data_IF_052490925354
#
_entry.id   IF_052490925354
#
_cell.length_a   1.000
_cell.length_b   1.000
_cell.length_c   1.000
_cell.angle_alpha   90.00
_cell.angle_beta   90.00
_cell.angle_gamma   90.00
#
_symmetry.space_group_name_H-M   'P 1'
#
loop_
_entity.id
_entity.type
_entity.pdbx_description
1 polymer ?
#
# COMPACT_ATOMS: atom_id res chain seq x y z
N UNK A 1 -21.15 16.12 -28.78
CA UNK A 1 -20.80 16.85 -28.01
C UNK A 1 -20.85 16.25 -26.76
N UNK A 2 -19.75 17.15 -26.13
CA UNK A 2 -19.26 16.63 -24.50
C UNK A 2 -20.22 16.78 -23.89
N UNK A 3 -20.07 16.21 -23.11
CA UNK A 3 -21.05 16.28 -21.34
C UNK A 3 -19.71 17.03 -20.66
N UNK A 4 -19.76 18.59 -20.73
CA UNK A 4 -18.95 19.24 -19.50
C UNK A 4 -19.31 19.21 -18.48
N UNK A 5 -20.37 19.31 -18.08
CA UNK A 5 -21.26 19.14 -16.57
C UNK A 5 -20.72 17.80 -15.87
N UNK A 6 -21.02 16.64 -16.63
CA UNK A 6 -20.44 15.79 -15.89
C UNK A 6 -18.75 15.65 -15.69
N UNK A 7 -18.30 16.01 -16.98
CA UNK A 7 -16.91 15.77 -16.74
C UNK A 7 -16.54 17.12 -15.58
N UNK A 8 -16.83 17.97 -15.57
CA UNK A 8 -16.22 19.33 -14.90
C UNK A 8 -16.94 18.51 -13.01
N UNK A 9 -17.80 17.77 -13.08
CA UNK A 9 -18.10 17.35 -11.63
C UNK A 9 -17.04 16.18 -11.15
N UNK A 10 -16.96 15.23 -11.90
CA UNK A 10 -15.10 14.52 -11.80
C UNK A 10 -13.83 15.10 -11.73
N UNK A 11 -13.73 16.46 -12.53
CA UNK A 11 -12.87 16.74 -12.86
C UNK A 11 -12.26 17.58 -11.27
N UNK A 12 -13.37 18.15 -10.25
CA UNK A 12 -13.37 18.84 -8.97
C UNK A 12 -13.33 17.94 -7.90
N UNK A 13 -13.74 16.06 -8.16
CA UNK A 13 -13.70 15.43 -7.03
C UNK A 13 -12.37 14.84 -7.52
N UNK A 14 -11.76 14.70 -8.51
CA UNK A 14 -10.19 14.56 -8.69
C UNK A 14 -9.38 15.26 -7.87
N UNK A 15 -9.61 16.44 -7.88
CA UNK A 15 -8.94 17.55 -6.76
C UNK A 15 -8.14 18.14 -8.32
N UNK A 16 -8.51 18.21 -9.72
CA UNK A 16 -7.58 18.50 -10.54
C UNK A 16 -7.64 19.95 -10.17
N UNK A 17 -6.87 21.28 -10.98
CA UNK A 17 -7.05 22.40 -10.61
C UNK A 17 -7.90 23.34 -11.82
N UNK A 18 -8.79 23.86 -11.47
CA UNK A 18 -9.95 24.88 -12.33
C UNK A 18 -9.36 26.10 -12.25
N UNK A 19 -8.34 26.32 -13.49
CA UNK A 19 -7.92 27.67 -13.77
C UNK A 19 -8.62 27.68 -15.08
N UNK A 20 -7.78 28.91 -15.55
CA UNK A 20 -8.38 29.68 -16.97
C UNK A 20 -7.84 28.73 -17.67
N UNK A 21 -7.19 27.35 -18.08
CA UNK A 21 -6.45 26.76 -18.99
C UNK A 21 -7.31 25.08 -18.66
N UNK A 22 -7.71 25.01 -17.74
CA UNK A 22 -8.93 23.84 -17.54
C UNK A 22 -9.89 23.66 -18.67
N UNK A 23 -10.52 24.70 -19.61
CA UNK A 23 -11.21 24.45 -20.49
C UNK A 23 -10.85 23.80 -21.40
N UNK A 24 -9.24 24.71 -22.02
CA UNK A 24 -8.56 24.42 -22.99
C UNK A 24 -8.43 22.95 -23.25
N UNK A 25 -7.95 22.68 -21.90
CA UNK A 25 -7.32 21.17 -21.71
C UNK A 25 -8.59 20.18 -22.03
N UNK A 26 -9.46 20.34 -21.28
CA UNK A 26 -10.36 19.47 -21.44
C UNK A 26 -11.08 19.66 -22.80
N UNK A 27 -11.15 21.37 -23.43
CA UNK A 27 -11.68 20.54 -24.68
C UNK A 27 -10.34 19.74 -25.62
N UNK A 28 -9.27 19.98 -25.45
CA UNK A 28 -7.93 19.51 -26.49
C UNK A 28 -7.91 17.48 -26.04
N UNK A 29 -8.64 17.19 -24.76
CA UNK A 29 -8.51 15.84 -24.09
C UNK A 29 -9.63 14.64 -24.48
N UNK A 30 -10.80 15.44 -24.60
CA UNK A 30 -11.94 15.42 -25.41
C UNK A 30 -11.79 15.49 -26.71
N UNK A 31 -11.11 16.38 -27.74
CA UNK A 31 -11.58 16.25 -28.93
C UNK A 31 -10.29 14.98 -29.32
N UNK A 32 -9.28 14.84 -28.87
CA UNK A 32 -7.98 13.62 -29.45
C UNK A 32 -9.18 12.02 -29.18
N UNK A 33 -10.14 12.15 -27.56
CA UNK A 33 -11.15 10.49 -27.77
C UNK A 33 -11.95 10.62 -28.67
N UNK A 34 -12.86 11.88 -29.14
CA UNK A 34 -14.17 12.23 -29.68
C UNK A 34 -13.47 11.44 -31.27
N UNK A 35 -12.20 11.54 -32.00
CA UNK A 35 -11.89 11.21 -33.17
C UNK A 35 -12.05 9.56 -33.22
N UNK A 36 -11.19 9.09 -32.34
CA UNK A 36 -10.88 7.92 -32.10
C UNK A 36 -11.88 6.76 -31.16
N UNK A 37 -12.79 7.41 -31.17
CA UNK A 37 -13.69 6.37 -30.17
C UNK A 37 -14.88 6.20 -30.92
N UNK A 38 -15.61 4.80 -30.82
CA UNK A 38 -16.34 4.00 -31.62
C UNK A 38 -17.94 5.67 -31.31
N UNK A 39 -17.88 6.30 -30.98
CA UNK A 39 -18.87 7.47 -30.71
C UNK A 39 -18.72 8.15 -29.43
N UNK A 40 -19.17 9.71 -29.59
CA UNK A 40 -19.32 10.48 -28.78
C UNK A 40 -19.94 9.95 -27.71
N UNK A 41 -20.60 9.21 -26.99
CA UNK A 41 -21.09 8.21 -25.90
C UNK A 41 -19.77 7.88 -25.09
N UNK A 42 -19.51 6.99 -25.94
CA UNK A 42 -17.86 6.19 -25.92
C UNK A 42 -16.74 7.19 -25.40
N UNK A 43 -16.68 8.31 -25.85
CA UNK A 43 -15.26 9.51 -25.53
C UNK A 43 -16.01 10.22 -24.30
N UNK A 44 -17.39 10.20 -23.96
CA UNK A 44 -17.59 10.66 -22.32
C UNK A 44 -16.93 9.81 -21.54
N UNK A 45 -17.53 8.37 -21.80
CA UNK A 45 -17.36 7.91 -20.69
C UNK A 45 -15.60 7.26 -20.57
N UNK A 46 -14.99 7.27 -21.46
CA UNK A 46 -13.22 7.01 -21.62
C UNK A 46 -12.93 8.39 -20.51
N UNK A 47 -13.76 9.36 -20.73
CA UNK A 47 -12.52 10.75 -20.36
C UNK A 47 -13.09 10.31 -19.28
N UNK A 48 -14.17 10.18 -18.27
CA UNK A 48 -14.88 10.09 -17.33
C UNK A 48 -13.50 9.01 -16.66
N UNK A 49 -13.45 7.92 -17.02
CA UNK A 49 -12.70 7.13 -16.53
C UNK A 49 -11.07 7.86 -16.35
N UNK A 50 -10.16 8.07 -17.52
CA UNK A 50 -9.54 8.55 -17.05
C UNK A 50 -8.76 9.93 -16.41
N UNK A 51 -9.92 10.23 -15.76
CA UNK A 51 -10.06 11.74 -14.39
C UNK A 51 -10.10 10.25 -13.53
N UNK A 52 -11.09 9.70 -13.43
CA UNK A 52 -10.79 8.48 -12.25
C UNK A 52 -9.08 7.96 -11.98
N UNK A 53 -9.57 7.16 -13.05
CA UNK A 53 -7.46 6.52 -12.65
C UNK A 53 -6.57 7.73 -12.82
N UNK A 54 -6.31 8.78 -12.71
CA UNK A 54 -5.88 10.19 -12.32
C UNK A 54 -5.92 9.67 -11.02
N UNK A 55 -6.76 10.34 -10.58
CA UNK A 55 -7.37 10.17 -8.76
C UNK A 55 -7.13 9.31 -7.96
N UNK A 56 -7.26 8.16 -9.12
CA UNK A 56 -6.77 6.80 -8.06
C UNK A 56 -5.47 6.55 -7.95
N UNK A 57 -4.48 7.48 -9.18
CA UNK A 57 -3.03 7.48 -8.50
C UNK A 57 -2.49 8.72 -7.88
N UNK A 58 -3.16 9.14 -7.39
CA UNK A 58 -3.08 10.62 -6.48
C UNK A 58 -2.48 11.43 -7.37
N UNK A 59 -2.92 11.94 -8.52
CA UNK A 59 -2.59 12.95 -9.14
C UNK A 59 -3.69 13.84 -9.68
N UNK A 60 -2.80 15.42 -9.38
CA UNK A 60 -3.72 16.89 -9.55
C UNK A 60 -3.46 16.91 -10.53
N UNK A 61 -3.04 16.76 -11.74
CA UNK A 61 -2.53 17.57 -13.18
C UNK A 61 -3.35 16.90 -14.39
N UNK A 62 -3.68 18.10 -15.10
CA UNK A 62 -4.31 17.91 -16.48
C UNK A 62 -3.57 16.95 -17.34
N UNK A 63 -2.28 17.24 -16.88
CA UNK A 63 -1.26 16.41 -18.24
C UNK A 63 -1.40 14.79 -17.89
N UNK A 64 -1.59 14.18 -16.18
CA UNK A 64 -1.72 12.92 -16.07
C UNK A 64 -3.11 12.43 -16.60
N UNK A 65 -4.06 13.44 -16.71
CA UNK A 65 -5.20 12.54 -17.72
C UNK A 65 -4.78 12.71 -18.81
N UNK A 66 -4.92 13.95 -19.95
CA UNK A 66 -3.98 13.64 -21.06
C UNK A 66 -2.77 12.68 -21.16
N UNK A 67 -2.04 12.05 -20.44
CA UNK A 67 -1.26 10.62 -20.73
C UNK A 67 -2.06 9.71 -20.94
N UNK A 68 -2.86 9.12 -19.43
CA UNK A 68 -3.59 8.14 -19.13
C UNK A 68 -4.68 8.19 -20.54
N UNK A 69 -5.15 8.94 -21.11
CA UNK A 69 -5.63 8.89 -22.52
C UNK A 69 -4.75 8.73 -23.96
N UNK A 70 -4.13 9.56 -24.25
CA UNK A 70 -2.91 9.11 -25.03
C UNK A 70 -2.41 7.29 -24.74
N UNK A 71 -2.64 6.85 -23.76
CA UNK A 71 -2.13 5.59 -23.65
C UNK A 71 -2.95 4.46 -23.90
N UNK A 72 -4.63 5.06 -23.99
CA UNK A 72 -4.98 4.39 -24.13
C UNK A 72 -5.46 4.09 -25.88
N UNK A 73 -5.72 5.47 -26.36
CA UNK A 73 -5.44 5.66 -27.75
C UNK A 73 -4.27 5.06 -28.26
N UNK A 74 -3.29 5.08 -27.70
CA UNK A 74 -1.48 4.52 -28.58
C UNK A 74 -2.49 2.56 -28.30
N UNK A 75 -3.07 2.53 -27.58
CA UNK A 75 -3.50 1.09 -27.45
C UNK A 75 -4.57 0.17 -28.01
N UNK A 76 -5.02 1.60 -28.89
CA UNK A 76 -6.08 1.31 -30.26
C UNK A 76 -7.63 1.26 -29.32
N UNK A 77 -7.86 1.69 -28.10
CA UNK A 77 -8.56 1.45 -27.59
C UNK A 77 -10.11 2.64 -27.88
N UNK A 78 -11.23 1.87 -28.20
CA UNK A 78 -12.24 2.93 -28.85
C UNK A 78 -13.58 2.86 -27.89
N UNK A 79 -13.84 2.39 -26.99
CA UNK A 79 -14.53 2.18 -25.75
C UNK A 79 -14.12 1.85 -24.69
N UNK A 80 -15.18 1.88 -23.62
CA UNK A 80 -14.67 2.15 -22.32
C UNK A 80 -14.55 0.77 -21.82
N UNK A 81 -15.62 -0.51 -22.33
CA UNK A 81 -15.71 -2.04 -22.12
C UNK A 81 -13.94 -1.91 -22.31
N UNK A 82 -13.43 -1.95 -23.69
CA UNK A 82 -12.17 -2.45 -24.06
C UNK A 82 -10.90 -1.87 -23.14
N UNK A 83 -11.48 -0.45 -22.49
CA UNK A 83 -10.21 0.23 -21.45
C UNK A 83 -10.17 -0.76 -20.16
N UNK A 84 -12.00 -1.18 -19.78
CA UNK A 84 -11.44 -1.98 -18.71
C UNK A 84 -11.50 -3.48 -18.91
N UNK A 85 -11.06 -3.90 -20.13
CA UNK A 85 -10.46 -5.51 -20.00
C UNK A 85 -8.82 -4.99 -19.80
N UNK A 86 -8.49 -4.39 -20.53
CA UNK A 86 -6.86 -3.30 -20.77
C UNK A 86 -6.45 -3.21 -19.66
N UNK A 87 -7.32 -2.59 -19.09
CA UNK A 87 -6.72 -2.61 -17.48
C UNK A 87 -6.32 -3.46 -17.03
N UNK A 88 -7.30 -4.47 -16.66
CA UNK A 88 -7.27 -5.89 -16.24
C UNK A 88 -6.23 -6.86 -16.23
N UNK A 89 -6.18 -6.64 -17.42
CA UNK A 89 -4.72 -7.16 -18.14
C UNK A 89 -3.74 -7.02 -17.74
N UNK A 90 -3.50 -5.82 -17.88
CA UNK A 90 -1.95 -4.52 -17.14
C UNK A 90 -2.07 -5.10 -16.08
N UNK A 91 -2.86 -5.06 -14.99
CA UNK A 91 -2.49 -5.12 -13.49
C UNK A 91 -2.44 -6.99 -13.57
N UNK A 92 -3.17 -7.81 -13.97
CA UNK A 92 -2.68 -9.00 -14.22
C UNK A 92 -0.94 -8.95 -14.61
N UNK A 93 -0.69 -8.42 -15.86
CA UNK A 93 0.82 -8.30 -16.53
C UNK A 93 1.80 -7.97 -15.20
N UNK A 94 1.77 -6.85 -14.68
CA UNK A 94 2.12 -6.83 -13.26
C UNK A 94 2.20 -7.20 -12.52
N UNK A 95 1.77 -8.16 -12.53
CA UNK A 95 1.78 -9.45 -11.42
C UNK A 95 2.85 -10.48 -11.76
N UNK A 96 3.35 -10.28 -13.30
CA UNK A 96 4.20 -11.02 -13.80
C UNK A 96 5.90 -10.46 -13.09
N UNK A 97 6.35 -10.98 -12.39
CA UNK A 97 8.20 -10.75 -11.76
C UNK A 97 8.63 -10.31 -12.75
N UNK A 98 9.84 -10.08 -12.58
CA UNK A 98 10.70 -9.55 -13.49
C UNK A 98 11.54 -10.60 -14.48
N UNK A 99 10.96 -11.80 -14.29
CA UNK A 99 11.52 -13.01 -15.08
C UNK A 99 9.78 -13.48 -15.96
N UNK A 100 8.97 -13.12 -15.63
CA UNK A 100 7.47 -14.17 -16.22
C UNK A 100 7.53 -15.02 -15.26
N UNK A 101 7.66 -14.84 -14.38
CA UNK A 101 7.44 -15.99 -13.11
C UNK A 101 6.50 -14.76 -12.27
N UNK A 102 5.15 -16.01 -11.86
CA UNK A 102 4.00 -15.33 -11.02
C UNK A 102 4.92 -14.48 -9.39
N UNK A 103 4.59 -13.42 -8.97
CA UNK A 103 5.12 -12.55 -8.29
C UNK A 103 4.18 -13.56 -7.20
N UNK A 104 5.15 -14.32 -6.30
CA UNK A 104 4.60 -15.03 -5.03
C UNK A 104 4.30 -13.99 -3.69
N UNK A 105 2.49 -13.67 -3.90
CA UNK A 105 2.34 -12.69 -2.95
C UNK A 105 2.19 -13.60 -1.67
N UNK A 106 3.54 -13.34 -1.11
CA UNK A 106 3.62 -13.44 0.53
C UNK A 106 1.62 -13.03 0.97
N UNK A 107 1.46 -14.13 1.28
CA UNK A 107 0.08 -14.18 1.94
C UNK A 107 0.20 -12.89 3.16
N UNK A 108 -0.26 -11.56 3.03
CA UNK A 108 -0.32 -11.13 4.28
C UNK A 108 -0.11 -12.33 5.65
N UNK A 109 0.97 -12.03 6.51
CA UNK A 109 1.20 -12.74 7.64
C UNK A 109 -0.65 -13.06 8.22
N UNK A 110 -1.73 -13.74 8.16
CA UNK A 110 -2.49 -13.76 8.88
C UNK A 110 -2.24 -13.77 10.37
N UNK A 111 -2.89 -12.16 10.26
CA UNK A 111 -3.23 -12.11 12.25
C UNK A 111 -3.74 -13.43 13.14
N UNK A 112 -2.95 -13.86 13.95
CA UNK A 112 -2.91 -14.93 14.85
C UNK A 112 -4.57 -14.93 16.06
N UNK A 113 -4.91 -15.61 15.41
CA UNK A 113 -6.76 -15.51 16.04
C UNK A 113 -6.39 -16.04 17.23
N UNK A 114 -7.84 -15.39 17.98
CA UNK A 114 -7.87 -15.34 19.21
C UNK A 114 -7.53 -16.95 20.12
N UNK A 115 -7.82 -18.06 19.31
CA UNK A 115 -7.96 -19.28 19.77
C UNK A 115 -6.29 -20.11 19.38
N UNK A 116 -5.95 -19.29 18.60
CA UNK A 116 -4.32 -19.57 18.29
C UNK A 116 -3.22 -19.46 19.19
N UNK A 117 -3.42 -17.95 19.76
CA UNK A 117 -3.08 -17.43 20.93
C UNK A 117 -2.48 -18.30 21.64
N UNK A 118 -4.78 -18.73 22.46
CA UNK A 118 -4.69 -19.53 23.49
C UNK A 118 -3.90 -20.36 23.30
N UNK A 119 -3.98 -21.30 22.32
CA UNK A 119 -3.19 -23.30 22.28
C UNK A 119 -1.63 -22.44 22.63
N UNK A 120 -1.02 -21.26 21.83
CA UNK A 120 0.49 -21.21 21.92
C UNK A 120 0.44 -21.33 23.51
N UNK A 121 -0.04 -19.65 24.05
CA UNK A 121 0.08 -19.57 25.08
C UNK A 121 0.32 -20.84 26.84
N UNK A 122 -0.82 -21.89 26.12
CA UNK A 122 -1.06 -23.05 26.90
C UNK A 122 0.05 -24.08 27.15
N UNK A 123 0.56 -24.12 25.32
CA UNK A 123 2.26 -24.65 25.03
C UNK A 123 3.33 -24.11 25.70
N UNK A 124 3.46 -22.89 25.38
CA UNK A 124 4.46 -22.09 26.52
C UNK A 124 4.35 -22.22 27.84
N UNK A 125 3.63 -22.69 28.38
CA UNK A 125 3.33 -22.69 30.10
C UNK A 125 3.80 -24.17 30.18
N UNK A 126 3.41 -24.80 29.32
CA UNK A 126 4.05 -26.51 29.71
C UNK A 126 5.14 -26.46 29.66
N UNK A 127 5.69 -26.13 28.61
CA UNK A 127 7.18 -26.18 28.36
C UNK A 127 8.02 -25.66 29.26
N UNK A 128 7.87 -24.57 29.74
CA UNK A 128 8.67 -23.56 31.01
C UNK A 128 8.12 -24.06 32.15
N UNK A 129 7.20 -25.02 32.19
CA UNK A 129 7.21 -26.08 33.57
C UNK A 129 6.53 -25.30 34.31
N UNK A 130 5.11 -24.51 33.90
CA UNK A 130 4.45 -24.01 34.94
C UNK A 130 3.09 -24.53 34.67
N UNK A 131 2.31 -24.45 35.80
CA UNK A 131 1.05 -25.16 35.99
C UNK A 131 -0.46 -24.74 35.17
N UNK A 132 -0.18 -23.64 35.33
CA UNK A 132 -0.89 -22.58 33.99
C UNK A 132 -0.93 -21.60 33.28
N UNK A 133 -1.64 -20.82 32.59
CA UNK A 133 -0.57 -19.74 31.38
C UNK A 133 -0.78 -18.50 32.39
N UNK A 134 -1.67 -18.71 33.73
CA UNK A 134 -1.77 -17.42 34.55
C UNK A 134 -0.90 -17.52 35.63
N UNK A 135 0.00 -18.86 35.87
CA UNK A 135 1.31 -19.20 36.21
C UNK A 135 2.36 -18.23 36.01
N UNK A 136 2.10 -18.63 34.83
CA UNK A 136 4.03 -17.93 33.72
C UNK A 136 3.30 -16.31 33.90
N UNK A 137 2.47 -16.13 33.47
CA UNK A 137 1.92 -14.79 33.56
C UNK A 137 2.90 -13.83 34.91
N UNK A 138 1.95 -14.68 35.82
CA UNK A 138 2.88 -14.06 37.02
C UNK A 138 4.12 -14.20 37.53
N UNK A 139 4.35 -15.33 37.13
CA UNK A 139 6.34 -15.56 37.31
C UNK A 139 6.91 -15.25 36.51
N UNK A 140 6.75 -14.74 35.23
CA UNK A 140 7.42 -13.65 34.54
C UNK A 140 7.26 -12.18 34.85
N UNK A 141 5.97 -12.17 35.23
CA UNK A 141 6.36 -10.42 35.93
C UNK A 141 7.07 -10.33 37.09
N UNK A 142 6.33 -11.42 38.10
CA UNK A 142 7.64 -11.15 39.38
C UNK A 142 9.49 -11.46 39.02
N UNK A 143 9.69 -11.92 37.99
CA UNK A 143 11.02 -12.03 37.10
C UNK A 143 11.61 -10.37 37.13
N UNK A 144 10.68 -9.87 36.35
CA UNK A 144 10.88 -8.78 35.65
C UNK A 144 11.24 -7.39 36.74
N UNK A 145 10.14 -7.55 37.96
CA UNK A 145 10.08 -6.71 39.02
C UNK A 145 11.34 -7.59 39.40
N UNK A 146 11.80 -8.32 39.99
CA UNK A 146 12.88 -8.63 40.55
C UNK A 146 14.15 -7.87 39.89
N UNK A 147 14.33 -8.17 38.27
CA UNK A 147 15.08 -7.49 37.58
C UNK A 147 15.48 -5.95 37.72
N UNK A 148 14.72 -5.31 37.75
CA UNK A 148 14.09 -3.81 37.84
C UNK A 148 14.80 -2.98 39.09
N UNK A 149 14.43 -4.35 40.18
CA UNK A 149 14.85 -4.12 41.43
C UNK A 149 16.12 -3.87 41.74
N UNK A 150 16.74 -5.27 41.31
CA UNK A 150 17.93 -5.65 41.64
C UNK A 150 18.91 -4.92 40.37
N UNK A 151 18.65 -4.54 39.72
CA UNK A 151 19.78 -3.49 38.35
C UNK A 151 20.64 -3.03 38.84
N UNK A 152 20.28 -1.91 40.08
CA UNK A 152 21.78 -1.78 40.58
C UNK A 152 22.44 -2.15 41.02
N UNK A 153 22.79 -3.41 41.68
CA UNK A 153 23.08 -4.35 42.15
C UNK A 153 24.11 -5.00 41.00
N UNK A 154 23.32 -5.75 40.31
CA UNK A 154 23.44 -6.68 38.60
C UNK A 154 24.14 -5.64 37.94
N UNK A 155 24.31 -4.55 38.28
CA UNK A 155 25.36 -3.30 37.00
C UNK A 155 26.69 -2.76 38.01
N UNK A 156 26.39 -3.21 39.27
CA UNK A 156 27.51 -2.70 39.76
C UNK A 156 28.84 -3.54 39.95
N UNK A 157 28.49 -5.33 39.87
CA UNK A 157 29.29 -6.70 40.08
C UNK A 157 29.91 -6.61 38.70
N UNK A 158 29.66 -5.75 37.55
CA UNK A 158 29.92 -5.88 36.07
C UNK A 158 31.67 -5.35 36.08
N UNK A 159 32.02 -6.18 35.86
CA UNK A 159 33.88 -5.53 35.38
C UNK A 159 33.25 -4.11 34.61
N UNK A 160 33.58 -2.81 34.73
CA UNK A 160 33.75 -1.70 33.62
C UNK A 160 35.07 -1.93 32.66
N UNK A 161 34.73 -3.16 32.07
CA UNK A 161 35.84 -3.71 31.22
C UNK A 161 35.67 -3.01 29.45
N UNK A 162 34.56 -2.37 29.58
CA UNK A 162 34.00 -1.91 28.12
C UNK A 162 33.81 -3.19 27.69
N UNK A 163 33.57 -4.43 27.60
CA UNK A 163 33.49 -5.46 26.83
C UNK A 163 32.10 -5.93 26.90
N UNK A 164 30.96 -6.45 26.01
CA UNK A 164 29.99 -6.78 25.90
C UNK A 164 30.32 -8.10 27.06
N UNK A 165 28.73 -8.89 27.28
CA UNK A 165 28.63 -9.90 28.46
C UNK A 165 29.45 -11.25 27.21
N UNK A 166 29.46 -11.25 26.18
CA UNK A 166 30.52 -12.44 25.52
C UNK A 166 32.06 -11.92 24.72
N UNK A 167 32.50 -10.95 25.67
CA UNK A 167 33.54 -10.50 25.78
C UNK A 167 34.17 -9.29 24.43
N UNK A 168 33.52 -8.83 23.54
CA UNK A 168 33.57 -8.18 22.82
C UNK A 168 33.57 -6.72 23.11
N UNK A 169 34.59 -5.56 22.80
CA UNK A 169 34.68 -4.42 22.86
C UNK A 169 33.85 -3.73 22.34
N UNK A 170 33.11 -2.88 23.74
CA UNK A 170 31.96 -2.10 23.00
C UNK A 170 32.47 -0.75 22.35
N UNK A 171 32.11 -0.53 21.10
CA UNK A 171 32.51 0.42 20.50
C UNK A 171 32.00 1.89 20.83
N UNK A 172 32.94 2.66 21.71
CA UNK A 172 32.77 3.95 22.27
C UNK A 172 32.77 4.88 20.64
N UNK A 173 31.82 5.47 20.10
CA UNK A 173 31.76 6.62 19.35
C UNK A 173 31.08 7.60 20.40
N UNK A 174 31.85 8.33 20.83
CA UNK A 174 31.74 9.24 21.52
C UNK A 174 32.64 10.81 21.13
#
# INVERSE_FOLDING_TARGET
>A
MINQKKIMIEWDKAGLPNNNYTYGDITSIYDDLSHSSDNELEANKMFILAIRKAAMANSTTSMAVENIVREWLLAGLTNAQAIGDYEKESQQMQRKGRYGQPIKQESKASEPTSDEIKQQNERWAKELGYESVAAMAKGTHDLLVNLRATRKERLANKPKSGLTAEGHQVVRRF
#
